data_IF_573042108433
#
_entry.id   IF_573042108433
#
_cell.length_a   1.000
_cell.length_b   1.000
_cell.length_c   1.000
_cell.angle_alpha   90.00
_cell.angle_beta   90.00
_cell.angle_gamma   90.00
#
_symmetry.space_group_name_H-M   'P 1'
#
loop_
_entity.id
_entity.type
_entity.pdbx_description
1 polymer ?
#
# COMPACT_ATOMS: atom_id res chain seq x y z
N UNK A 1 -1.55 -4.72 14.47
CA UNK A 1 -0.69 -4.11 14.20
C UNK A 1 -0.42 -3.66 12.67
N UNK A 2 -0.37 -3.39 11.54
CA UNK A 2 -0.46 -4.13 10.36
C UNK A 2 0.74 -2.58 9.77
N UNK A 3 1.85 -2.68 9.24
CA UNK A 3 3.22 -1.83 8.17
C UNK A 3 2.70 -2.02 7.03
N UNK A 4 1.88 -1.43 6.21
CA UNK A 4 0.98 -2.09 4.90
C UNK A 4 2.22 -1.29 3.78
N UNK A 5 3.38 -2.01 3.26
CA UNK A 5 4.59 -1.71 2.70
C UNK A 5 4.32 -2.00 1.37
N UNK A 6 3.59 -3.27 1.16
CA UNK A 6 3.27 -3.47 -0.36
C UNK A 6 2.16 -2.86 -0.72
N UNK A 7 1.23 -2.15 0.03
CA UNK A 7 0.17 -1.32 -0.41
C UNK A 7 1.47 -0.02 -0.73
N UNK A 8 2.10 0.52 0.21
CA UNK A 8 2.74 1.73 0.16
C UNK A 8 3.11 2.36 -1.35
N UNK A 9 3.70 0.99 -2.21
CA UNK A 9 4.74 1.14 -3.08
C UNK A 9 3.63 1.13 -4.43
N UNK A 10 2.32 1.41 -4.46
CA UNK A 10 1.69 1.95 -5.09
C UNK A 10 1.56 3.77 -5.55
N UNK A 11 2.05 4.45 -4.60
CA UNK A 11 1.98 5.62 -4.29
C UNK A 11 3.68 6.51 -3.81
N UNK A 12 4.45 5.49 -3.17
CA UNK A 12 5.99 5.57 -3.22
C UNK A 12 6.50 5.00 -4.31
N UNK A 13 7.57 5.83 -4.50
CA UNK A 13 8.83 5.41 -5.76
C UNK A 13 10.06 5.13 -4.90
N UNK A 14 10.51 5.85 -4.02
CA UNK A 14 11.89 5.72 -3.54
C UNK A 14 11.55 4.65 -2.70
N UNK A 15 12.54 3.34 -2.60
CA UNK A 15 13.05 2.56 -2.35
C UNK A 15 13.28 3.10 -0.49
N UNK A 16 14.06 3.96 -0.19
CA UNK A 16 14.84 4.24 0.45
C UNK A 16 13.98 5.64 1.56
N UNK A 17 12.75 6.24 0.84
CA UNK A 17 12.40 7.00 1.73
C UNK A 17 11.09 5.54 2.27
N UNK A 18 10.39 4.15 1.64
CA UNK A 18 9.94 3.62 1.65
C UNK A 18 9.73 2.90 2.98
N UNK A 19 11.55 2.45 3.48
CA UNK A 19 11.75 1.67 4.10
C UNK A 19 12.14 2.31 5.65
N UNK A 20 12.64 3.68 5.66
CA UNK A 20 12.38 4.50 6.48
C UNK A 20 10.85 5.13 7.11
N UNK A 21 10.42 5.06 6.08
CA UNK A 21 9.11 5.65 6.97
C UNK A 21 8.47 4.06 7.49
N UNK A 22 8.78 3.05 6.77
CA UNK A 22 8.13 1.62 7.50
C UNK A 22 8.72 1.12 8.62
N UNK A 23 10.17 1.91 9.19
CA UNK A 23 10.81 1.55 10.27
C UNK A 23 9.98 3.03 11.22
N UNK A 24 10.48 3.64 11.06
CA UNK A 24 9.31 4.89 11.57
C UNK A 24 8.43 4.68 12.54
N UNK A 25 7.08 4.00 11.48
CA UNK A 25 5.86 3.43 11.75
C UNK A 25 6.07 2.20 12.95
N UNK A 26 6.80 1.83 12.39
CA UNK A 26 7.20 0.14 13.66
C UNK A 26 7.42 0.88 14.91
N UNK A 27 8.61 1.50 15.07
CA UNK A 27 9.14 2.57 16.38
C UNK A 27 7.83 3.21 17.12
N UNK A 28 7.06 3.77 16.07
CA UNK A 28 5.29 5.07 16.22
C UNK A 28 4.86 3.41 17.55
N UNK A 29 4.62 2.48 16.59
CA UNK A 29 3.64 1.59 17.02
C UNK A 29 4.33 0.68 18.34
N UNK A 30 5.73 0.43 18.75
CA UNK A 30 6.17 -0.04 20.13
C UNK A 30 6.22 1.38 20.47
N UNK A 31 6.15 2.75 20.88
CA UNK A 31 6.22 3.77 21.53
C UNK A 31 4.98 3.81 21.88
N UNK A 32 3.51 3.34 20.91
CA UNK A 32 2.67 3.75 21.61
C UNK A 32 1.90 2.79 22.30
N UNK A 33 2.05 1.24 22.14
CA UNK A 33 1.70 0.24 22.69
C UNK A 33 2.20 0.02 23.70
N UNK A 34 3.87 0.01 24.35
CA UNK A 34 4.74 -0.28 25.02
C UNK A 34 5.44 -2.24 23.65
N UNK A 35 6.27 -2.52 24.90
CA UNK A 35 7.27 -3.98 24.34
C UNK A 35 6.40 -4.90 25.29
N UNK A 36 5.13 -4.63 25.90
CA UNK A 36 4.73 -5.70 26.61
C UNK A 36 3.46 -6.01 26.54
N UNK A 37 3.09 -5.91 25.33
CA UNK A 37 1.54 -5.83 24.55
C UNK A 37 1.41 -7.39 23.76
N UNK A 38 0.56 -7.70 23.98
CA UNK A 38 -0.10 -8.67 23.29
C UNK A 38 -0.49 -8.60 21.66
N UNK A 39 -0.71 -6.86 21.49
CA UNK A 39 -0.28 -6.45 20.23
C UNK A 39 0.55 -6.83 19.11
N UNK A 40 0.46 -8.25 18.29
CA UNK A 40 1.07 -8.42 17.58
C UNK A 40 1.49 -6.96 16.16
N UNK A 41 2.73 -6.44 15.93
CA UNK A 41 3.06 -5.54 14.88
C UNK A 41 3.91 -6.43 13.82
N UNK A 42 3.27 -6.24 12.36
CA UNK A 42 3.40 -7.10 11.89
C UNK A 42 4.00 -6.46 10.50
N UNK A 43 4.81 -6.50 9.39
CA UNK A 43 4.86 -5.71 8.11
C UNK A 43 4.25 -6.66 7.32
N UNK A 44 3.68 -6.32 6.08
CA UNK A 44 2.99 -7.13 5.52
C UNK A 44 4.35 -7.59 4.30
N UNK A 45 5.26 -7.09 3.83
CA UNK A 45 5.85 -7.85 3.08
C UNK A 45 6.55 -9.01 3.71
N UNK A 46 6.57 -9.27 5.22
CA UNK A 46 7.49 -10.23 5.94
C UNK A 46 6.48 -11.29 6.44
N UNK A 47 5.20 -11.29 5.65
CA UNK A 47 3.83 -12.40 5.99
C UNK A 47 4.14 -12.77 4.33
N UNK A 48 4.63 -13.19 3.48
CA UNK A 48 4.26 -14.49 1.90
C UNK A 48 3.09 -15.03 2.08
N UNK A 49 2.21 -15.00 3.27
CA UNK A 49 0.93 -15.67 3.03
C UNK A 49 -0.30 -14.74 2.62
N UNK A 50 0.22 -13.42 3.09
CA UNK A 50 -0.62 -12.15 2.45
C UNK A 50 -0.83 -12.04 1.21
N UNK A 51 0.28 -12.12 0.49
CA UNK A 51 0.54 -11.89 -1.05
C UNK A 51 -0.16 -13.30 -1.63
N UNK A 52 0.07 -14.61 -1.05
CA UNK A 52 -0.26 -15.69 -1.57
C UNK A 52 -2.01 -15.74 -1.58
N UNK A 53 -2.49 -15.42 -0.51
CA UNK A 53 -4.10 -15.07 -0.53
C UNK A 53 -4.30 -13.88 -1.20
N UNK A 54 -4.13 -13.32 -1.47
CA UNK A 54 -4.73 -12.12 -2.16
C UNK A 54 -4.29 -12.51 -3.98
N UNK A 55 -3.68 -13.39 -4.07
CA UNK A 55 -3.17 -13.70 -5.53
C UNK A 55 -4.85 -14.79 -5.88
N UNK A 56 -5.08 -15.45 -4.75
CA UNK A 56 -6.54 -16.33 -4.65
C UNK A 56 -7.23 -15.47 -5.05
N UNK A 57 -7.56 -14.30 -3.99
CA UNK A 57 -8.99 -13.97 -4.25
C UNK A 57 -9.47 -13.22 -5.17
N UNK A 58 -8.14 -12.34 -5.94
CA UNK A 58 -7.80 -11.91 -7.48
C UNK A 58 -8.47 -12.71 -8.27
N UNK A 59 -8.71 -14.23 -8.43
CA UNK A 59 -9.39 -15.28 -9.23
C UNK A 59 -10.56 -14.71 -9.35
N UNK A 60 -11.08 -14.36 -7.87
CA UNK A 60 -12.88 -14.33 -8.28
C UNK A 60 -13.41 -12.78 -7.64
N UNK A 61 -12.23 -11.86 -8.02
CA UNK A 61 -12.96 -10.18 -7.71
C UNK A 61 -12.70 -10.17 -9.37
N UNK A 62 -13.94 -9.27 -10.06
CA UNK A 62 -13.47 -8.97 -11.59
C UNK A 62 -12.91 -7.72 -11.02
N UNK A 63 -12.12 -7.26 -12.67
CA UNK A 63 -12.04 -5.83 -12.52
C UNK A 63 -12.66 -5.32 -12.47
N UNK A 64 -14.58 -5.27 -12.85
CA UNK A 64 -15.23 -4.31 -12.35
C UNK A 64 -16.14 -3.94 -11.31
N UNK A 65 -16.04 -4.87 -10.59
CA UNK A 65 -15.84 -4.62 -8.78
C UNK A 65 -14.83 -3.02 -8.49
N UNK A 66 -13.48 -3.18 -9.34
CA UNK A 66 -12.81 -2.36 -8.80
C UNK A 66 -12.84 -0.88 -9.23
N UNK A 67 -13.74 -0.98 -10.52
CA UNK A 67 -14.45 0.08 -11.19
C UNK A 67 -15.61 0.83 -10.77
N UNK A 68 -15.41 0.06 -9.43
CA UNK A 68 -16.95 0.78 -8.76
C UNK A 68 -16.32 1.63 -7.15
N UNK A 69 -14.83 0.97 -6.67
CA UNK A 69 -14.26 1.88 -5.87
C UNK A 69 -13.79 3.04 -6.23
N UNK A 70 -14.34 4.09 -5.43
CA UNK A 70 -14.14 5.91 -5.65
C UNK A 70 -12.69 5.90 -5.55
N UNK A 71 -12.10 5.01 -4.26
CA UNK A 71 -10.15 5.59 -4.32
C UNK A 71 -9.79 4.96 -5.86
N UNK A 72 -10.03 3.96 -6.34
CA UNK A 72 -9.73 3.41 -7.87
C UNK A 72 -9.74 4.04 -8.99
N UNK A 73 -10.88 4.96 -8.96
CA UNK A 73 -11.55 5.82 -10.24
C UNK A 73 -10.35 7.16 -9.96
N UNK A 74 -10.64 7.79 -8.60
CA UNK A 74 -9.61 8.90 -8.16
C UNK A 74 -8.65 8.44 -8.53
N UNK A 75 -7.81 7.50 -8.39
CA UNK A 75 -6.40 7.02 -8.73
C UNK A 75 -5.99 7.15 -10.56
N UNK A 76 -7.00 6.76 -11.13
CA UNK A 76 -6.55 6.41 -12.35
C UNK A 76 -7.15 7.72 -12.97
N UNK A 77 -7.91 8.97 -12.77
CA UNK A 77 -7.77 10.14 -12.61
C UNK A 77 -6.70 11.20 -12.94
N UNK A 78 -6.30 10.67 -11.60
CA UNK A 78 -4.82 11.53 -11.46
C UNK A 78 -3.85 10.90 -12.55
N UNK A 79 -4.09 9.95 -12.83
CA UNK A 79 -3.12 9.12 -13.75
C UNK A 79 -3.21 9.95 -14.96
N UNK A 80 -4.51 9.66 -15.60
CA UNK A 80 -5.29 10.20 -16.75
C UNK A 80 -4.65 11.83 -16.90
N UNK A 81 -4.53 12.77 -16.14
CA UNK A 81 -4.53 14.01 -15.92
C UNK A 81 -3.06 14.44 -15.99
N UNK A 82 -2.01 13.46 -15.35
CA UNK A 82 -0.90 13.89 -15.36
C UNK A 82 -0.27 13.54 -17.02
N UNK A 83 -0.54 12.17 -17.30
CA UNK A 83 -0.45 12.29 -18.75
C UNK A 83 -0.74 13.23 -19.96
N UNK A 84 -1.50 13.68 -19.77
CA UNK A 84 -2.03 14.93 -20.72
C UNK A 84 -1.55 16.05 -20.40
N UNK A 85 -0.74 16.42 -19.31
CA UNK A 85 -0.13 17.25 -18.59
C UNK A 85 1.10 17.20 -19.20
N UNK A 86 1.85 16.25 -19.06
CA UNK A 86 3.09 15.84 -19.84
C UNK A 86 3.04 15.72 -21.32
N UNK A 87 2.11 15.33 -22.06
CA UNK A 87 1.60 15.45 -23.84
C UNK A 87 1.82 16.76 -24.12
N UNK A 88 1.38 17.62 -23.29
CA UNK A 88 1.08 19.12 -23.61
C UNK A 88 2.45 19.91 -23.46
N UNK A 89 3.38 19.47 -22.34
CA UNK A 89 4.32 20.04 -22.57
C UNK A 89 5.50 19.92 -23.66
N UNK A 90 5.28 18.70 -24.10
CA UNK A 90 6.05 18.10 -25.29
C UNK A 90 6.00 18.67 -26.93
#
# INVERSE_FOLDING_TARGET
MFIADLHALTSVTNGDTLREQSFELAVEYFAIYGLDTETKIFRQSDIHNITKLMWILTNVTPYSLMLRAHSFKDSEDRIHQKEQEIAYIQ
#
